data_IF_817417697960
#
_entry.id   IF_817417697960
#
_cell.length_a   1.000
_cell.length_b   1.000
_cell.length_c   1.000
_cell.angle_alpha   90.00
_cell.angle_beta   90.00
_cell.angle_gamma   90.00
#
_symmetry.space_group_name_H-M   'P 1'
#
loop_
_entity.id
_entity.type
_entity.pdbx_description
1 polymer ?
#
# COMPACT_ATOMS: atom_id res chain seq x y z
N UNK A 1 -16.88 19.73 -13.50
CA UNK A 1 -16.83 19.79 -12.33
C UNK A 1 -15.48 18.83 -11.90
N UNK A 2 -15.73 17.09 -12.39
CA UNK A 2 -15.06 16.53 -12.68
C UNK A 2 -13.43 16.38 -12.10
N UNK A 3 -13.08 17.66 -13.34
CA UNK A 3 -12.01 17.69 -13.35
C UNK A 3 -11.01 18.62 -12.03
N UNK A 4 -11.71 19.18 -11.13
CA UNK A 4 -11.65 20.12 -10.32
C UNK A 4 -10.82 19.20 -8.93
N UNK A 5 -12.32 17.82 -8.94
CA UNK A 5 -12.36 17.19 -7.75
C UNK A 5 -11.09 15.92 -7.90
N UNK A 6 -10.94 15.89 -9.41
CA UNK A 6 -9.67 15.05 -9.32
C UNK A 6 -8.51 15.45 -9.65
N UNK A 7 -7.80 16.51 -10.38
CA UNK A 7 -6.96 16.89 -10.25
C UNK A 7 -6.29 17.07 -9.22
N UNK A 8 -6.83 17.64 -7.91
CA UNK A 8 -6.34 17.61 -6.25
C UNK A 8 -5.61 16.29 -5.73
N UNK A 9 -6.16 15.32 -6.03
CA UNK A 9 -5.46 13.88 -5.78
C UNK A 9 -4.61 13.70 -6.64
N UNK A 10 -4.41 13.72 -7.72
CA UNK A 10 -3.69 13.73 -8.40
C UNK A 10 -2.63 14.66 -8.93
N UNK A 11 -2.46 15.74 -8.79
CA UNK A 11 -1.59 16.81 -9.11
C UNK A 11 -1.66 18.13 -8.61
N UNK A 12 -2.37 18.32 -8.01
CA UNK A 12 -2.56 19.45 -6.94
C UNK A 12 -1.38 19.18 -5.46
N UNK A 13 -2.36 18.30 -5.00
CA UNK A 13 -1.55 17.75 -3.28
C UNK A 13 0.13 17.45 -3.18
N UNK A 14 0.39 16.57 -4.31
CA UNK A 14 1.85 16.46 -5.11
C UNK A 14 2.45 17.86 -5.05
N UNK A 15 1.86 18.94 -5.78
CA UNK A 15 2.63 20.01 -6.28
C UNK A 15 2.94 20.80 -5.28
N UNK A 16 2.14 20.79 -4.16
CA UNK A 16 1.74 21.62 -2.99
C UNK A 16 2.55 21.44 -1.49
N UNK A 17 3.02 19.49 -1.58
CA UNK A 17 3.54 18.73 -0.54
C UNK A 17 5.46 18.38 -0.96
N UNK A 18 5.37 18.67 -2.28
CA UNK A 18 6.80 18.40 -2.43
C UNK A 18 7.49 19.56 -2.38
N UNK A 19 7.55 20.44 -2.71
CA UNK A 19 7.80 22.01 -2.22
C UNK A 19 8.10 22.27 -0.61
N UNK A 20 7.04 21.90 -0.16
CA UNK A 20 6.80 22.43 1.14
C UNK A 20 7.54 21.46 2.19
N UNK A 21 7.70 20.40 1.53
CA UNK A 21 8.70 19.27 2.21
C UNK A 21 9.54 19.44 2.69
N UNK A 22 10.51 20.13 1.55
CA UNK A 22 11.81 20.33 1.03
C UNK A 22 12.14 21.92 2.13
N UNK A 23 11.04 22.68 1.83
CA UNK A 23 10.75 24.13 2.98
C UNK A 23 11.20 23.41 4.34
N UNK A 24 10.62 22.72 4.70
CA UNK A 24 9.96 21.62 6.15
C UNK A 24 10.77 21.03 6.74
N UNK A 25 11.84 20.18 5.85
CA UNK A 25 13.26 19.41 5.81
C UNK A 25 14.48 20.29 6.02
N UNK A 26 14.63 21.34 5.96
CA UNK A 26 15.63 22.24 5.98
C UNK A 26 16.24 21.85 7.28
N UNK A 27 16.40 21.32 8.20
CA UNK A 27 17.18 20.80 8.91
C UNK A 27 16.71 19.55 10.10
N UNK A 28 17.84 18.45 10.13
CA UNK A 28 17.63 17.19 10.28
C UNK A 28 16.70 17.18 11.57
N UNK A 29 16.56 18.18 12.56
CA UNK A 29 16.07 17.86 13.96
C UNK A 29 14.23 17.48 13.65
N UNK A 30 14.07 18.61 12.23
CA UNK A 30 12.47 18.08 11.99
C UNK A 30 11.98 16.54 11.26
N UNK A 31 12.91 16.50 10.53
CA UNK A 31 12.80 15.09 9.94
C UNK A 31 12.51 13.96 11.12
N UNK A 32 13.79 14.26 11.91
CA UNK A 32 13.26 13.21 13.07
C UNK A 32 12.40 13.61 13.50
N UNK A 33 11.73 14.70 14.67
CA UNK A 33 10.09 15.19 14.98
C UNK A 33 9.60 14.58 13.73
N UNK A 34 9.28 14.45 12.80
CA UNK A 34 8.70 13.70 11.68
C UNK A 34 8.52 12.13 11.47
N UNK A 35 9.37 11.58 11.88
CA UNK A 35 9.56 9.84 12.26
C UNK A 35 9.55 9.60 13.19
N UNK A 36 9.77 10.29 14.07
CA UNK A 36 8.94 9.79 15.75
C UNK A 36 7.56 9.96 15.53
N UNK A 37 6.91 11.08 15.17
CA UNK A 37 5.57 11.02 15.24
C UNK A 37 5.05 9.85 14.02
N UNK A 38 5.42 9.97 13.32
CA UNK A 38 4.75 8.89 11.82
C UNK A 38 5.09 7.56 12.61
N UNK A 39 5.89 7.30 13.41
CA UNK A 39 6.33 6.13 14.20
C UNK A 39 5.61 5.41 15.48
N UNK A 40 5.11 6.74 15.83
CA UNK A 40 3.85 6.48 16.64
C UNK A 40 2.56 6.57 16.27
N UNK A 41 2.28 6.72 15.07
CA UNK A 41 0.66 6.48 14.62
C UNK A 41 1.25 5.36 13.39
N UNK A 42 2.64 5.03 13.52
CA UNK A 42 2.14 3.26 12.48
C UNK A 42 2.01 2.49 13.68
N UNK A 43 2.56 2.30 15.00
CA UNK A 43 2.59 1.63 16.22
C UNK A 43 0.88 1.59 16.62
N UNK A 44 0.07 2.38 16.78
CA UNK A 44 -1.51 2.69 16.96
C UNK A 44 -2.26 2.52 15.51
N UNK A 45 -1.48 2.44 14.60
CA UNK A 45 -2.48 2.02 13.49
C UNK A 45 -2.46 0.36 13.81
N UNK A 46 -0.68 0.02 13.64
CA UNK A 46 -1.06 -2.07 14.03
C UNK A 46 -1.63 -2.24 15.11
N UNK A 47 -1.66 -1.46 16.04
CA UNK A 47 -2.38 -1.81 17.58
C UNK A 47 -3.91 -1.64 17.26
N UNK A 48 -4.58 -0.48 16.20
CA UNK A 48 -6.04 -1.07 16.05
C UNK A 48 -6.19 -1.81 14.77
N UNK A 49 -5.47 -2.05 14.00
CA UNK A 49 -5.52 -3.32 13.17
C UNK A 49 -5.81 -4.79 14.01
N UNK A 50 -4.61 -5.14 14.91
CA UNK A 50 -4.75 -6.03 15.87
C UNK A 50 -6.29 -5.84 16.62
N UNK A 51 -6.56 -4.87 16.97
CA UNK A 51 -8.01 -4.78 17.80
C UNK A 51 -9.06 -5.62 16.41
N UNK A 52 -8.65 -4.92 15.54
CA UNK A 52 -9.84 -5.36 14.27
C UNK A 52 -9.75 -7.30 14.10
N UNK A 53 -8.85 -7.05 13.97
CA UNK A 53 -8.13 -8.82 13.87
C UNK A 53 -8.93 -9.57 15.06
N UNK A 54 -8.76 -9.31 16.14
CA UNK A 54 -8.64 -10.83 17.21
C UNK A 54 -10.56 -10.14 18.04
N UNK A 55 -10.56 -8.79 18.37
CA UNK A 55 -11.51 -8.37 18.79
C UNK A 55 -12.62 -7.92 18.49
N UNK A 56 -12.54 -7.95 16.55
CA UNK A 56 -13.51 -7.20 16.15
C UNK A 56 -13.93 -6.21 15.93
N UNK A 57 -14.79 -5.42 15.00
CA UNK A 57 -14.75 -4.13 14.74
C UNK A 57 -15.48 -3.44 16.12
N UNK A 58 -15.48 -1.91 15.98
CA UNK A 58 -15.93 -1.05 17.05
C UNK A 58 -17.31 -0.87 16.72
N UNK A 59 -18.34 -0.58 17.33
CA UNK A 59 -19.59 -0.02 16.75
C UNK A 59 -19.53 1.14 15.31
N UNK A 60 -18.76 1.59 15.14
CA UNK A 60 -18.75 2.94 14.65
C UNK A 60 -17.96 2.22 13.59
N UNK A 61 -17.13 1.19 13.19
CA UNK A 61 -16.85 1.09 12.28
C UNK A 61 -17.48 -0.46 11.74
N UNK A 62 -18.34 -1.07 12.45
CA UNK A 62 -19.25 -1.87 12.20
C UNK A 62 -20.75 -0.98 12.03
N UNK A 63 -20.98 -0.10 11.74
CA UNK A 63 -21.63 0.87 11.33
C UNK A 63 -21.79 1.10 9.75
N UNK A 64 -20.34 1.21 9.77
CA UNK A 64 -19.53 2.24 8.35
C UNK A 64 -19.21 0.83 7.57
N UNK A 65 -19.07 -0.37 7.74
CA UNK A 65 -19.04 -1.70 7.16
C UNK A 65 -20.60 -1.97 6.64
N UNK A 66 -21.20 -1.73 7.88
CA UNK A 66 -22.97 -2.55 7.39
C UNK A 66 -23.49 -1.83 6.28
N UNK A 67 -22.76 -0.17 5.93
CA UNK A 67 -23.74 0.81 5.34
C UNK A 67 -22.80 1.17 3.84
N UNK A 68 -21.72 1.09 4.04
CA UNK A 68 -20.64 1.53 2.64
C UNK A 68 -19.26 0.99 2.27
N UNK A 69 -19.33 0.17 3.58
CA UNK A 69 -17.67 -0.11 3.78
C UNK A 69 -17.55 -1.42 3.07
N UNK A 70 -18.09 -2.34 3.55
CA UNK A 70 -18.59 -3.73 3.29
C UNK A 70 -18.57 -4.16 1.64
N UNK A 71 -18.56 -3.14 0.75
CA UNK A 71 -18.30 -3.97 -0.38
C UNK A 71 -17.13 -4.28 -0.98
N UNK A 72 -16.15 -3.74 -0.12
CA UNK A 72 -14.68 -3.27 -0.16
C UNK A 72 -13.90 -4.12 0.31
N UNK A 73 -14.38 -4.13 1.99
CA UNK A 73 -13.65 -4.50 2.86
C UNK A 73 -13.91 -5.49 3.56
N UNK A 74 -15.33 -6.30 2.94
CA UNK A 74 -15.88 -7.94 3.14
C UNK A 74 -15.07 -8.41 2.08
N UNK A 75 -14.22 -9.33 2.03
CA UNK A 75 -13.67 -10.18 1.03
C UNK A 75 -13.91 -11.44 1.21
N UNK A 76 -14.56 -12.86 0.36
CA UNK A 76 -14.89 -14.22 0.64
C UNK A 76 -15.27 -14.26 2.52
N UNK A 77 -16.73 -13.50 2.27
CA UNK A 77 -16.71 -13.04 4.09
C UNK A 77 -15.92 -13.41 4.87
N UNK A 78 -14.88 -12.07 4.44
CA UNK A 78 -13.85 -12.23 5.79
C UNK A 78 -13.27 -11.22 5.75
N UNK A 79 -13.33 -10.27 6.89
CA UNK A 79 -13.07 -9.05 7.26
C UNK A 79 -11.80 -8.58 6.30
N UNK A 80 -10.61 -7.61 5.95
CA UNK A 80 -10.26 -7.46 5.13
C UNK A 80 -9.43 -5.91 6.55
N UNK A 81 -8.23 -6.05 6.69
CA UNK A 81 -7.72 -5.30 8.09
C UNK A 81 -7.58 -3.76 7.69
N UNK A 82 -8.24 -2.74 7.67
CA UNK A 82 -7.58 -1.42 7.49
C UNK A 82 -7.09 -0.17 8.64
N UNK A 83 -7.48 -1.04 9.62
CA UNK A 83 -7.14 0.34 10.97
C UNK A 83 -7.76 1.47 10.80
N UNK A 84 -7.10 2.51 10.70
CA UNK A 84 -8.17 3.99 11.00
C UNK A 84 -7.69 4.24 9.21
N UNK A 85 -7.45 4.03 8.54
CA UNK A 85 -7.11 3.91 7.13
C UNK A 85 -8.49 3.83 5.90
N UNK A 86 -8.21 4.59 4.85
CA UNK A 86 -9.32 4.45 4.04
C UNK A 86 -10.03 3.10 3.68
N UNK A 87 -8.52 2.42 3.71
CA UNK A 87 -8.61 0.71 3.02
C UNK A 87 -7.37 0.00 3.45
N UNK A 88 -7.91 -1.70 3.63
CA UNK A 88 -6.74 -2.69 3.68
C UNK A 88 -5.55 -2.24 3.03
N UNK A 89 -5.49 -1.84 1.79
CA UNK A 89 -4.80 -1.69 0.72
C UNK A 89 -3.80 -0.69 1.28
N UNK A 90 -4.01 0.52 1.26
CA UNK A 90 -3.32 1.59 1.96
C UNK A 90 -2.68 1.57 3.03
N UNK A 91 -3.50 0.93 4.21
CA UNK A 91 -2.75 0.36 5.54
C UNK A 91 -1.91 -0.83 5.45
N UNK A 92 -1.88 -1.69 4.16
CA UNK A 92 -0.64 -2.57 4.38
C UNK A 92 0.47 -1.75 3.63
N UNK A 93 0.10 -1.31 2.86
CA UNK A 93 1.60 0.03 2.22
C UNK A 93 2.17 0.41 2.86
N UNK A 94 1.15 1.46 3.80
CA UNK A 94 1.73 2.62 4.91
C UNK A 94 2.49 1.89 5.76
N UNK A 95 2.26 0.99 6.02
CA UNK A 95 2.79 -0.11 7.51
C UNK A 95 4.10 -0.91 6.84
N UNK A 96 3.60 -1.28 5.57
CA UNK A 96 4.96 -1.91 4.67
C UNK A 96 6.10 -1.05 4.75
N UNK A 97 5.94 0.20 4.21
CA UNK A 97 6.97 1.30 3.61
C UNK A 97 7.63 2.02 5.49
N UNK A 98 6.77 2.23 6.25
CA UNK A 98 7.10 2.77 8.12
C UNK A 98 7.68 1.43 8.17
N UNK A 99 7.60 -0.15 8.20
CA UNK A 99 8.57 -1.24 8.33
C UNK A 99 9.79 -0.89 7.80
N UNK A 100 10.03 -0.71 6.60
CA UNK A 100 11.51 -1.12 5.77
C UNK A 100 11.89 0.73 6.44
N UNK A 101 11.51 1.43 6.66
CA UNK A 101 12.25 2.66 7.14
C UNK A 101 12.57 2.55 8.67
N UNK A 102 11.74 2.33 9.20
CA UNK A 102 11.72 1.84 10.53
C UNK A 102 12.93 1.08 11.34
N UNK A 103 13.30 -0.19 10.24
CA UNK A 103 14.34 -0.75 10.33
C UNK A 103 16.06 -0.54 9.92
N UNK A 104 15.58 0.38 8.57
CA UNK A 104 16.42 1.07 8.06
C UNK A 104 17.08 2.14 9.25
N UNK A 105 16.39 2.88 9.94
CA UNK A 105 16.72 3.75 10.59
C UNK A 105 17.40 3.33 12.32
N UNK A 106 16.57 2.07 12.56
CA UNK A 106 17.22 1.36 13.28
C UNK A 106 18.53 1.51 13.50
N UNK A 107 18.92 0.52 12.25
CA UNK A 107 20.25 0.09 11.95
C UNK A 107 21.36 1.43 11.93
N UNK A 108 20.98 2.45 11.67
CA UNK A 108 21.81 3.70 11.17
C UNK A 108 22.15 4.62 12.41
N UNK A 109 20.76 4.95 13.09
CA UNK A 109 20.68 5.93 14.11
C UNK A 109 21.76 5.49 15.71
N UNK A 110 22.31 6.24 15.98
CA UNK A 110 22.73 6.03 17.30
C UNK A 110 22.09 6.17 19.04
N UNK A 111 22.36 5.92 19.58
CA UNK A 111 21.59 5.80 20.45
C UNK A 111 20.63 4.62 20.78
N UNK A 112 20.72 3.92 22.38
CA UNK A 112 20.03 2.40 22.64
C UNK A 112 18.38 3.21 22.69
N UNK A 113 17.71 4.27 22.97
CA UNK A 113 16.49 4.59 23.24
C UNK A 113 15.25 4.76 21.54
N UNK A 114 16.56 5.52 20.73
CA UNK A 114 16.14 5.98 19.61
C UNK A 114 16.19 4.42 18.58
N UNK A 115 17.04 3.62 19.01
CA UNK A 115 17.08 2.35 18.16
C UNK A 115 16.21 1.37 18.49
N UNK A 116 15.34 1.58 19.53
CA UNK A 116 14.08 0.72 20.36
C UNK A 116 13.12 1.03 19.47
N UNK A 117 12.98 2.27 19.71
CA UNK A 117 11.69 3.01 19.15
C UNK A 117 11.91 2.53 17.88
N UNK A 118 12.51 2.59 16.76
CA UNK A 118 12.84 2.73 15.27
C UNK A 118 12.47 1.33 15.11
N UNK A 119 13.02 0.54 16.30
CA UNK A 119 12.82 -0.80 15.72
C UNK A 119 11.72 -1.41 16.18
N UNK A 120 11.09 -1.04 17.02
CA UNK A 120 9.72 -1.31 17.23
C UNK A 120 8.60 -0.82 16.28
N UNK A 121 9.05 0.31 15.66
CA UNK A 121 7.90 0.97 14.69
C UNK A 121 8.32 0.04 13.36
N UNK A 122 9.37 -0.39 12.99
CA UNK A 122 9.96 -1.29 12.08
C UNK A 122 9.09 -2.59 12.04
N UNK A 123 9.08 -3.32 13.34
CA UNK A 123 8.57 -4.70 13.72
C UNK A 123 7.05 -4.86 13.40
N UNK A 124 6.69 -3.29 14.41
CA UNK A 124 5.05 -3.33 14.19
C UNK A 124 4.47 -2.83 12.35
N UNK A 125 5.07 -1.91 12.57
CA UNK A 125 4.85 -1.81 10.61
C UNK A 125 4.88 -3.25 9.80
N UNK A 126 5.80 -4.06 9.78
CA UNK A 126 6.22 -5.09 8.76
C UNK A 126 4.30 -5.91 9.61
N UNK A 127 4.56 -6.10 10.90
CA UNK A 127 3.52 -7.35 11.22
C UNK A 127 2.22 -6.46 10.71
N UNK A 128 2.01 -5.15 10.70
CA UNK A 128 0.46 -4.45 10.25
C UNK A 128 0.01 -4.34 9.24
N UNK A 129 1.32 -4.44 8.39
CA UNK A 129 1.28 -5.07 6.62
C UNK A 129 0.97 -6.36 6.65
N UNK A 130 1.63 -7.67 7.68
CA UNK A 130 1.04 -8.73 7.69
C UNK A 130 -0.70 -9.08 7.66
N UNK A 131 -1.28 -8.38 8.90
CA UNK A 131 -2.56 -8.49 8.95
C UNK A 131 -2.98 -7.73 8.34
N UNK A 132 -3.01 -7.14 7.05
CA UNK A 132 -3.91 -6.35 6.38
C UNK A 132 -3.92 -7.51 5.36
N UNK A 133 -3.35 -7.69 5.08
CA UNK A 133 -3.58 -9.04 3.88
C UNK A 133 -3.04 -9.28 2.65
N UNK A 134 -2.49 -7.96 2.31
CA UNK A 134 -2.63 -7.14 1.09
C UNK A 134 -1.52 -7.73 0.60
N UNK A 135 -1.70 -8.66 -0.68
CA UNK A 135 -1.23 -8.63 -1.57
C UNK A 135 0.43 -8.10 -2.26
N UNK A 136 -0.24 -6.46 -2.71
CA UNK A 136 0.34 -5.86 -3.26
C UNK A 136 1.98 -4.98 -2.12
N UNK A 137 1.34 -5.02 -0.91
CA UNK A 137 2.03 -4.51 -0.16
C UNK A 137 3.23 -5.43 -0.09
N UNK A 138 3.54 -6.54 -0.26
CA UNK A 138 4.79 -7.46 0.05
C UNK A 138 5.64 -6.83 -1.08
N UNK A 139 5.26 -5.68 -2.07
CA UNK A 139 6.38 -5.33 -2.63
C UNK A 139 6.99 -4.18 -2.43
N UNK A 140 6.42 -3.97 -1.29
CA UNK A 140 7.02 -2.59 -0.49
C UNK A 140 8.24 -2.96 -0.02
N UNK A 141 8.39 -3.93 1.24
CA UNK A 141 9.53 -4.54 1.75
C UNK A 141 10.39 -5.12 0.71
N UNK A 142 10.36 -5.74 -0.29
CA UNK A 142 11.07 -6.11 -1.57
C UNK A 142 11.91 -5.53 -2.00
N UNK A 143 11.39 -4.03 -2.74
CA UNK A 143 11.83 -3.26 -3.43
C UNK A 143 12.69 -2.06 -2.20
N UNK A 144 11.96 -1.65 -1.06
CA UNK A 144 12.71 -1.07 -0.10
C UNK A 144 14.32 -1.76 0.35
N UNK A 145 13.84 -3.01 0.08
CA UNK A 145 14.83 -3.43 0.91
C UNK A 145 16.34 -4.24 -0.29
N UNK A 146 15.98 -3.83 -1.65
CA UNK A 146 17.13 -3.70 -2.91
C UNK A 146 17.44 -2.55 -3.07
N UNK A 147 16.29 -1.35 -2.96
CA UNK A 147 17.32 -0.40 -2.74
C UNK A 147 17.96 0.17 -1.96
N UNK A 148 18.02 -0.38 -0.70
CA UNK A 148 18.89 -0.64 0.19
C UNK A 148 20.83 -1.01 0.22
N UNK A 149 20.07 -2.12 -0.27
CA UNK A 149 21.31 -3.46 -0.93
C UNK A 149 21.94 -2.43 -1.54
N UNK A 150 21.95 -1.86 -2.62
CA UNK A 150 21.95 -1.07 -3.65
C UNK A 150 22.85 0.33 -3.39
N UNK A 151 22.51 0.95 -1.98
CA UNK A 151 22.49 2.39 -2.08
C UNK A 151 23.79 1.74 -0.55
N UNK A 152 23.43 0.79 -0.18
CA UNK A 152 24.57 0.66 0.85
C UNK A 152 26.42 0.61 0.70
N UNK A 153 26.20 0.01 -1.07
CA UNK A 153 26.98 -0.08 -1.23
C UNK A 153 28.03 -1.36 -0.81
N UNK A 154 27.72 -1.73 0.16
CA UNK A 154 28.75 -3.06 1.32
C UNK A 154 28.42 -4.18 0.36
N UNK A 155 29.61 -4.63 0.09
CA UNK A 155 29.16 -6.35 -0.53
C UNK A 155 29.01 -7.14 1.08
N UNK A 156 28.89 -7.15 1.94
CA UNK A 156 28.17 -7.96 3.40
C UNK A 156 26.85 -8.17 2.76
N UNK A 157 26.77 -6.74 3.40
CA UNK A 157 25.38 -6.50 3.09
C UNK A 157 24.63 -6.78 2.53
N UNK A 158 24.95 -6.51 1.15
CA UNK A 158 24.70 -6.77 0.33
C UNK A 158 24.39 -8.46 -0.45
N UNK A 159 25.14 -9.23 0.15
CA UNK A 159 25.03 -10.72 0.33
C UNK A 159 24.07 -11.37 1.41
N UNK A 160 24.45 -10.46 2.95
CA UNK A 160 23.00 -11.25 3.63
C UNK A 160 21.63 -10.38 3.23
N UNK A 161 21.63 -9.35 2.97
CA UNK A 161 20.01 -9.32 2.36
C UNK A 161 19.76 -9.95 1.23
N UNK A 162 20.73 -10.09 0.42
CA UNK A 162 20.05 -11.25 -0.94
C UNK A 162 19.78 -12.30 -0.75
N UNK A 163 20.62 -12.87 0.37
CA UNK A 163 19.86 -14.49 1.00
C UNK A 163 18.63 -14.10 1.78
N UNK A 164 18.22 -13.04 2.25
CA UNK A 164 17.31 -13.25 2.93
C UNK A 164 16.04 -13.19 2.19
N UNK A 165 16.61 -12.49 1.44
CA UNK A 165 15.14 -12.00 0.21
C UNK A 165 15.04 -12.63 -0.29
N UNK A 166 15.95 -13.39 -0.69
CA UNK A 166 15.55 -15.07 -1.49
C UNK A 166 15.20 -15.90 -0.63
N UNK A 167 15.84 -16.20 0.79
CA UNK A 167 14.78 -17.31 1.58
C UNK A 167 13.21 -16.64 1.72
N UNK A 168 13.03 -15.78 1.62
CA UNK A 168 11.43 -15.05 1.54
C UNK A 168 10.74 -15.74 0.35
N UNK A 169 11.69 -14.79 -1.07
CA UNK A 169 10.71 -15.37 -1.73
C UNK A 169 10.58 -16.99 -1.66
N UNK A 170 11.71 -18.27 -1.60
CA UNK A 170 11.29 -19.53 -1.86
C UNK A 170 9.91 -19.54 -1.24
N UNK A 171 10.05 -19.02 0.33
CA UNK A 171 8.91 -19.50 1.58
C UNK A 171 7.81 -19.26 1.08
N UNK A 172 7.35 -17.78 0.39
CA UNK A 172 6.50 -17.44 -0.36
C UNK A 172 5.96 -18.26 -1.49
N UNK A 173 6.72 -18.16 -2.83
CA UNK A 173 6.42 -19.17 -3.81
C UNK A 173 6.40 -20.15 -3.70
N UNK A 174 7.15 -20.80 -3.14
CA UNK A 174 7.61 -22.65 -3.37
C UNK A 174 7.61 -23.52 -2.37
N UNK A 175 6.59 -23.40 -1.35
CA UNK A 175 6.46 -23.77 -0.10
C UNK A 175 5.01 -23.54 0.52
N UNK A 176 4.14 -25.08 1.11
CA UNK A 176 2.68 -24.45 2.11
C UNK A 176 2.76 -24.46 2.99
N UNK A 177 3.54 -24.32 4.09
CA UNK A 177 3.72 -23.84 5.13
C UNK A 177 3.19 -22.81 6.02
N UNK A 178 2.01 -22.69 6.31
CA UNK A 178 0.95 -21.83 7.33
C UNK A 178 0.41 -21.45 6.50
N UNK A 179 -0.54 -22.52 5.17
CA UNK A 179 -1.55 -22.34 4.43
C UNK A 179 -2.67 -22.23 5.30
N UNK A 180 -2.59 -22.84 6.36
CA UNK A 180 -3.72 -22.85 7.59
C UNK A 180 -4.18 -21.29 7.45
N UNK A 181 -3.47 -20.63 7.84
CA UNK A 181 -3.47 -19.21 7.84
C UNK A 181 -3.98 -18.32 6.65
N UNK A 182 -5.05 -17.87 6.33
CA UNK A 182 -5.63 -16.68 5.38
C UNK A 182 -4.51 -16.12 4.91
N UNK A 183 -4.09 -14.85 5.84
CA UNK A 183 -3.18 -14.19 5.33
C UNK A 183 -2.09 -14.31 5.02
N UNK A 184 -1.51 -15.58 5.27
CA UNK A 184 -0.33 -15.61 4.57
C UNK A 184 -0.55 -16.57 3.60
N UNK A 185 -1.84 -17.33 3.18
CA UNK A 185 -2.16 -17.73 2.14
C UNK A 185 -2.42 -17.11 1.07
N UNK A 186 -2.99 -15.53 1.69
CA UNK A 186 -3.80 -14.59 0.46
C UNK A 186 -2.03 -13.67 0.38
N UNK A 187 -1.31 -13.52 0.49
CA UNK A 187 -0.02 -13.52 0.45
C UNK A 187 0.71 -14.02 -0.50
N UNK A 188 0.74 -15.52 -0.45
CA UNK A 188 1.29 -16.71 -1.24
C UNK A 188 0.66 -16.54 -2.81
N UNK A 189 -0.57 -16.35 -2.94
CA UNK A 189 -1.29 -15.56 -4.32
C UNK A 189 -0.74 -14.56 -5.06
N UNK A 190 0.02 -13.82 -4.44
CA UNK A 190 0.80 -12.37 -5.05
C UNK A 190 1.73 -13.12 -5.73
N UNK A 191 2.69 -14.25 -5.34
CA UNK A 191 3.63 -14.44 -5.89
C UNK A 191 3.27 -15.97 -7.07
N UNK A 192 1.77 -16.02 -7.13
CA UNK A 192 1.42 -16.98 -8.11
C UNK A 192 0.27 -16.74 -8.67
N UNK A 193 0.49 -15.41 -9.78
CA UNK A 193 -0.60 -14.71 -10.51
C UNK A 193 -1.73 -15.22 -11.64
N UNK A 194 -1.13 -16.61 -11.62
CA UNK A 194 -1.71 -17.17 -13.20
C UNK A 194 -3.39 -17.92 -12.55
N UNK A 195 -4.30 -18.16 -11.15
CA UNK A 195 -4.63 -18.81 -10.67
C UNK A 195 -5.88 -17.62 -10.27
N UNK A 196 -5.25 -16.62 -10.18
CA UNK A 196 -6.21 -15.15 -9.68
C UNK A 196 -7.58 -15.16 -10.38
N UNK A 197 -8.54 -14.99 -10.50
CA UNK A 197 -9.73 -14.39 -11.41
C UNK A 197 -9.58 -13.04 -11.16
N UNK A 198 -9.44 -12.57 -10.15
CA UNK A 198 -8.80 -11.28 -10.20
C UNK A 198 -7.80 -10.42 -11.24
N UNK A 199 -7.28 -11.18 -11.09
CA UNK A 199 -6.09 -10.57 -12.01
C UNK A 199 -6.02 -10.89 -13.65
N UNK A 200 -7.34 -11.56 -14.08
CA UNK A 200 -7.40 -12.33 -15.14
C UNK A 200 -8.78 -10.79 -15.87
N UNK A 201 -9.32 -10.70 -14.91
CA UNK A 201 -10.21 -9.56 -14.96
C UNK A 201 -9.72 -7.72 -15.23
N UNK A 202 -8.59 -8.07 -14.59
CA UNK A 202 -7.13 -6.64 -15.00
C UNK A 202 -7.10 -6.66 -16.13
N UNK A 203 -6.59 -8.05 -16.57
CA UNK A 203 -6.43 -8.15 -18.07
C UNK A 203 -7.13 -7.72 -19.12
N UNK A 204 -8.10 -8.14 -18.87
CA UNK A 204 -9.07 -7.90 -19.82
C UNK A 204 -9.71 -6.49 -19.78
N UNK A 205 -9.91 -5.70 -18.58
CA UNK A 205 -10.07 -4.50 -18.88
C UNK A 205 -8.55 -3.61 -19.22
N UNK A 206 -7.64 -3.79 -19.31
CA UNK A 206 -6.42 -3.21 -19.65
C UNK A 206 -6.54 -3.47 -21.36
N UNK A 207 -6.94 -4.12 -21.85
CA UNK A 207 -7.26 -4.47 -23.01
C UNK A 207 -7.99 -3.87 -23.54
N UNK A 208 -9.90 -3.47 -23.20
CA UNK A 208 -10.39 -2.80 -23.62
C UNK A 208 -10.24 -1.29 -23.56
N UNK A 209 -9.46 -1.18 -22.39
CA UNK A 209 -8.73 0.49 -22.11
C UNK A 209 -7.86 0.77 -23.48
N UNK A 210 -6.75 -0.02 -23.93
CA UNK A 210 -5.72 -0.13 -24.86
C UNK A 210 -6.66 0.23 -26.16
N UNK A 211 -7.57 -0.58 -26.41
CA UNK A 211 -8.53 -0.46 -27.50
C UNK A 211 -9.69 1.17 -27.69
N UNK A 212 -9.54 1.21 -26.73
CA UNK A 212 -10.37 2.87 -26.21
C UNK A 212 -9.45 4.00 -26.85
N UNK A 213 -7.88 4.08 -25.72
CA UNK A 213 -7.31 4.40 -25.69
C UNK A 213 -6.14 4.76 -27.07
N UNK A 214 -6.57 4.17 -27.28
CA UNK A 214 -5.42 4.23 -28.90
C UNK A 214 -4.97 5.22 -29.99
N UNK A 215 -6.17 5.95 -29.99
CA UNK A 215 -6.53 8.18 -30.98
C UNK A 215 -5.91 8.51 -29.58
N UNK A 216 -6.07 8.25 -28.68
CA UNK A 216 -6.69 9.49 -27.42
C UNK A 216 -5.17 9.39 -27.26
N UNK A 217 -3.95 10.34 -26.91
CA UNK A 217 -2.86 10.92 -26.63
C UNK A 217 -2.97 11.48 -25.41
N UNK A 218 -4.11 11.88 -25.10
CA UNK A 218 -4.03 12.59 -23.30
C UNK A 218 -5.32 11.61 -22.62
N UNK A 219 -5.55 10.51 -23.46
CA UNK A 219 -6.87 10.14 -22.57
C UNK A 219 -8.44 10.88 -22.60
N UNK A 220 -8.98 10.37 -21.63
CA UNK A 220 -10.43 10.94 -21.44
C UNK A 220 -10.65 12.08 -20.73
N UNK A 221 -9.52 12.67 -20.23
CA UNK A 221 -9.35 13.97 -19.83
C UNK A 221 -9.47 13.40 -17.91
N UNK A 222 -9.08 14.52 -17.37
CA UNK A 222 -8.81 13.97 -15.66
C UNK A 222 -10.08 13.98 -15.12
N UNK A 223 -10.84 12.87 -14.16
CA UNK A 223 -11.77 12.90 -13.71
C UNK A 223 -12.88 12.16 -14.60
N UNK A 224 -12.11 11.58 -15.66
CA UNK A 224 -13.36 10.83 -17.02
C UNK A 224 -13.56 9.88 -16.09
N UNK A 225 -12.23 9.00 -15.60
CA UNK A 225 -12.65 7.44 -15.05
C UNK A 225 -12.79 7.28 -13.62
N UNK A 226 -12.90 5.98 -13.03
CA UNK A 226 -13.26 5.64 -11.85
C UNK A 226 -14.56 6.31 -11.14
N UNK A 227 -14.26 6.53 -9.61
CA UNK A 227 -15.70 7.41 -9.04
C UNK A 227 -15.93 8.08 -9.52
N UNK A 228 -15.49 9.65 -9.85
CA UNK A 228 -15.52 10.65 -9.82
C UNK A 228 -15.90 10.43 -11.65
N UNK A 229 -15.86 9.66 -12.68
CA UNK A 229 -16.08 9.41 -13.99
C UNK A 229 -18.01 9.27 -13.50
N UNK A 230 -17.90 8.38 -12.63
CA UNK A 230 -18.85 7.93 -12.55
C UNK A 230 -20.01 8.43 -11.38
N UNK A 231 -19.46 9.28 -10.82
CA UNK A 231 -20.11 10.22 -10.37
C UNK A 231 -20.70 11.95 -11.08
N UNK A 232 -19.75 12.13 -12.25
CA UNK A 232 -19.98 13.32 -13.09
C UNK A 232 -20.29 13.04 -14.39
N UNK A 233 -20.29 12.06 -15.01
CA UNK A 233 -20.50 10.98 -16.18
C UNK A 233 -20.42 10.02 -16.64
N UNK A 234 -21.64 9.44 -15.67
CA UNK A 234 -22.22 7.72 -15.47
C UNK A 234 -22.37 7.22 -16.79
N UNK A 235 -22.73 7.44 -17.98
CA UNK A 235 -22.84 7.16 -19.25
C UNK A 235 -21.66 7.14 -19.92
N UNK A 236 -20.09 7.43 -19.18
CA UNK A 236 -18.95 7.63 -20.18
C UNK A 236 -18.66 6.18 -19.96
N UNK A 237 -18.03 5.95 -21.01
CA UNK A 237 -17.21 4.55 -21.27
C UNK A 237 -16.45 4.22 -20.48
N UNK A 238 -15.59 5.59 -20.25
CA UNK A 238 -14.07 5.16 -19.04
C UNK A 238 -14.96 5.27 -17.29
N UNK A 239 -15.91 5.79 -17.06
CA UNK A 239 -16.93 5.57 -15.24
C UNK A 239 -17.03 4.16 -15.64
N UNK A 240 -17.43 3.21 -16.92
CA UNK A 240 -17.76 1.80 -16.11
C UNK A 240 -17.02 0.89 -16.75
N UNK A 241 -15.71 1.15 -16.88
CA UNK A 241 -14.33 0.39 -17.03
C UNK A 241 -13.72 1.04 -15.82
N UNK A 242 -13.69 -0.52 -14.98
CA UNK A 242 -12.66 -0.49 -13.95
C UNK A 242 -11.21 -0.18 -14.33
N UNK A 243 -10.65 1.15 -13.75
CA UNK A 243 -8.82 1.31 -14.07
C UNK A 243 -8.03 0.29 -13.42
N UNK A 244 -8.80 -0.37 -12.29
CA UNK A 244 -7.56 -1.37 -11.44
C UNK A 244 -6.26 -0.89 -10.91
N UNK A 245 -5.41 0.14 -10.99
CA UNK A 245 -4.32 0.70 -10.82
C UNK A 245 -4.66 2.07 -11.09
N UNK A 246 -3.73 2.70 -10.30
CA UNK A 246 -3.36 4.40 -10.04
C UNK A 246 -2.68 4.61 -11.60
N UNK A 247 -1.59 3.86 -11.74
CA UNK A 247 -1.09 4.24 -13.26
C UNK A 247 -2.26 3.80 -14.52
N UNK A 248 -2.57 3.12 -14.70
CA UNK A 248 -3.66 3.10 -15.73
C UNK A 248 -5.12 3.74 -15.40
N UNK A 249 -5.08 4.36 -14.21
CA UNK A 249 -6.55 5.72 -14.05
C UNK A 249 -5.42 6.97 -14.70
N UNK A 250 -4.43 7.19 -14.54
CA UNK A 250 -3.39 8.32 -14.93
C UNK A 250 -3.54 8.53 -16.23
N UNK A 251 -2.96 7.28 -17.08
CA UNK A 251 -3.40 6.93 -18.76
C UNK A 251 -4.87 6.70 -19.58
N UNK A 252 -5.39 6.57 -18.58
CA UNK A 252 -7.13 6.82 -18.92
C UNK A 252 -7.60 8.22 -18.82
N UNK A 253 -6.77 9.10 -17.87
CA UNK A 253 -7.46 10.30 -17.60
C UNK A 253 -6.49 10.97 -18.32
#
# INVERSE_FOLDING_TARGET
AAWFYAMRGMSLYPFLIVPLGLMLFNRLRYLYYFLYIWGAFTILATLKGLQQLYLGLDYAEQFWIDTIGGITHIVLGRLRIFSFFSDAGQFGAAQGAAGVVGILIATTMKGRFNKIFFFLMGFMGLWGMMISGTRGAMIVPMIGGITYLVLSKNVRVLLIGGFVMSVMYVFFAMTYIGESNYQIARMRTAFRPTDDASYQVRLQNRAILKTYLADKPFGGGIGSAGNWGQRFSPEGFLANVATDSWYVQVWAE
#
